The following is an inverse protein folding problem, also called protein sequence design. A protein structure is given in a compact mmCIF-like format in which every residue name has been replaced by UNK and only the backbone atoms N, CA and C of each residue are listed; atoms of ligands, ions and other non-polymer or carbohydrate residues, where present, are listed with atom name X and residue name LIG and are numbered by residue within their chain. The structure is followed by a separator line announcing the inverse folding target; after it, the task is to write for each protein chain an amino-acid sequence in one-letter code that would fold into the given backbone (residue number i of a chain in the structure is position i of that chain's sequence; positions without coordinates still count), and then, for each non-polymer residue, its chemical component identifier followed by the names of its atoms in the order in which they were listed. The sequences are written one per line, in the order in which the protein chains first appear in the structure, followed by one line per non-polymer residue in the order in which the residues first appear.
data_IF_336405450921
#
_entry.id   IF_336405450921
#
_cell.length_a   1.000
_cell.length_b   1.000
_cell.length_c   1.000
_cell.angle_alpha   90.00
_cell.angle_beta   90.00
_cell.angle_gamma   90.00
#
_symmetry.space_group_name_H-M   'P 1'
#
loop_
_entity.id
_entity.type
_entity.pdbx_description
1 polymer ?
#
# COMPACT_ATOMS: atom_id res chain seq x y z
N UNK A 1 18.03 4.53 7.80
CA UNK A 1 16.18 4.77 6.96
C UNK A 1 16.30 4.49 5.89
N UNK A 2 15.26 3.47 5.24
CA UNK A 2 15.50 3.48 3.83
C UNK A 2 15.00 3.37 2.60
N UNK A 3 14.35 4.14 1.65
CA UNK A 3 13.76 4.36 0.75
C UNK A 3 13.63 3.54 -0.50
N UNK A 4 12.30 3.11 -0.66
CA UNK A 4 12.36 1.90 -2.12
C UNK A 4 11.16 2.41 -2.35
N UNK A 5 11.49 2.78 -4.16
CA UNK A 5 10.53 2.97 -4.97
C UNK A 5 10.14 1.82 -6.08
N UNK A 6 9.37 1.11 -5.89
CA UNK A 6 8.26 0.14 -6.72
C UNK A 6 7.90 0.45 -7.95
N UNK A 7 7.68 1.24 -8.12
CA UNK A 7 7.52 2.19 -9.41
C UNK A 7 8.37 1.53 -10.64
N UNK A 8 7.29 1.21 -11.75
CA UNK A 8 8.47 0.23 -12.97
C UNK A 8 8.33 1.36 -14.15
N UNK A 9 9.41 1.74 -14.19
CA UNK A 9 9.83 2.30 -15.47
C UNK A 9 8.92 1.81 -16.89
N UNK A 10 8.77 0.19 -16.32
CA UNK A 10 8.04 -0.44 -17.81
C UNK A 10 6.40 0.08 -17.84
N UNK A 11 5.95 0.61 -16.82
CA UNK A 11 4.73 1.10 -16.21
C UNK A 11 3.39 1.18 -17.15
N UNK A 12 2.36 0.60 -17.03
CA UNK A 12 1.42 0.72 -18.38
C UNK A 12 0.13 0.55 -17.21
N UNK A 13 -0.60 0.83 -17.49
CA UNK A 13 -2.40 1.03 -17.03
C UNK A 13 -2.22 -0.14 -16.71
N UNK A 14 -2.45 -1.70 -17.82
CA UNK A 14 -2.48 -2.95 -17.74
C UNK A 14 -1.77 -3.42 -17.85
N UNK A 15 -0.76 -3.48 -16.88
CA UNK A 15 0.49 -4.05 -16.75
C UNK A 15 0.66 -3.96 -15.49
N UNK A 16 1.60 -5.50 -14.74
CA UNK A 16 1.62 -5.77 -13.49
C UNK A 16 2.30 -4.55 -12.73
N UNK A 17 2.62 -3.86 -13.20
CA UNK A 17 3.65 -3.18 -12.24
C UNK A 17 2.94 -1.49 -12.50
N UNK A 18 1.89 -1.47 -12.84
CA UNK A 18 1.05 0.14 -13.27
C UNK A 18 1.18 0.64 -11.42
N UNK A 19 1.17 2.04 -11.79
CA UNK A 19 0.83 2.77 -10.42
C UNK A 19 1.91 2.93 -9.70
N UNK A 20 1.73 3.48 -8.50
CA UNK A 20 2.87 3.90 -7.82
C UNK A 20 2.84 3.39 -6.04
N UNK A 21 3.90 3.21 -5.54
CA UNK A 21 4.18 2.53 -4.31
C UNK A 21 5.53 2.71 -3.81
N UNK A 22 5.75 3.67 -2.96
CA UNK A 22 6.97 3.80 -1.78
C UNK A 22 7.43 2.85 -0.60
N UNK A 23 8.23 2.30 -0.33
CA UNK A 23 8.21 1.98 0.58
C UNK A 23 9.36 3.26 1.59
N UNK A 24 8.80 2.82 3.28
CA UNK A 24 9.83 3.74 3.72
C UNK A 24 9.97 3.32 4.87
N UNK A 25 10.98 2.41 5.27
CA UNK A 25 11.58 1.75 6.49
C UNK A 25 12.43 2.69 7.06
N UNK A 26 11.74 2.63 8.61
CA UNK A 26 12.28 4.01 9.83
C UNK A 26 13.37 3.02 10.53
N UNK A 27 13.53 1.42 10.17
CA UNK A 27 13.92 0.99 11.08
C UNK A 27 13.31 -0.02 12.35
N UNK A 28 11.88 1.18 12.50
CA UNK A 28 11.00 0.42 13.61
C UNK A 28 9.08 0.42 13.08
N UNK A 29 9.29 1.45 11.95
CA UNK A 29 8.26 1.30 11.38
C UNK A 29 8.32 0.83 9.87
N UNK A 30 7.63 0.26 8.69
CA UNK A 30 7.42 -0.06 7.54
C UNK A 30 6.08 1.15 6.95
N UNK A 31 6.47 2.08 6.52
CA UNK A 31 5.68 2.81 5.82
C UNK A 31 5.37 3.06 4.27
N UNK A 32 4.11 2.54 3.80
CA UNK A 32 3.90 2.36 2.59
C UNK A 32 3.27 3.51 2.24
N UNK A 33 3.55 4.05 1.21
CA UNK A 33 3.09 5.45 0.49
C UNK A 33 2.68 5.22 -0.67
N UNK A 34 1.44 4.89 -0.83
CA UNK A 34 0.74 4.38 -2.29
C UNK A 34 0.95 2.81 -2.44
N UNK A 35 -0.05 2.23 -2.95
CA UNK A 35 0.11 0.86 -3.34
C UNK A 35 -1.02 0.55 -4.68
N UNK A 36 -0.30 1.03 -5.67
CA UNK A 36 -0.81 1.07 -7.07
C UNK A 36 -1.75 -0.30 -7.51
N UNK A 37 -0.84 -1.54 -7.23
CA UNK A 37 -1.01 -2.02 -8.24
C UNK A 37 -1.06 -3.33 -7.03
N UNK A 38 -1.62 -5.00 -7.08
CA UNK A 38 -1.07 -6.10 -6.31
C UNK A 38 0.09 -6.44 -6.40
N UNK A 39 0.60 -6.33 -7.62
CA UNK A 39 2.54 -6.98 -8.17
C UNK A 39 2.94 -6.00 -6.83
N UNK A 40 2.78 -4.74 -6.76
CA UNK A 40 3.37 -4.01 -5.40
C UNK A 40 3.23 -4.44 -4.41
N UNK A 41 1.84 -5.03 -3.73
CA UNK A 41 1.67 -5.54 -2.32
C UNK A 41 2.39 -6.49 -2.16
N UNK A 42 2.63 -7.53 -3.33
CA UNK A 42 3.05 -8.81 -2.91
C UNK A 42 4.69 -8.43 -2.63
N UNK A 43 5.26 -7.28 -3.61
CA UNK A 43 6.56 -6.71 -3.13
C UNK A 43 6.85 -6.58 -1.77
N UNK A 44 5.93 -5.51 -1.49
CA UNK A 44 5.82 -5.08 0.13
C UNK A 44 6.01 -6.36 0.94
N UNK A 45 4.91 -7.30 0.90
CA UNK A 45 4.78 -8.55 1.96
C UNK A 45 6.47 -8.93 1.57
N UNK A 46 7.21 -9.27 0.24
CA UNK A 46 8.05 -10.23 0.44
C UNK A 46 9.01 -9.02 1.26
N UNK A 47 9.31 -7.46 1.40
CA UNK A 47 10.01 -6.88 1.93
C UNK A 47 9.81 -6.58 3.51
N UNK A 48 8.42 -7.36 3.76
CA UNK A 48 8.04 -7.84 4.95
C UNK A 48 8.45 -8.40 5.82
N UNK A 49 9.04 -10.05 5.04
CA UNK A 49 9.16 -11.15 5.62
C UNK A 49 10.96 -11.04 6.06
N UNK A 50 11.26 -10.23 4.55
CA UNK A 50 12.72 -10.53 4.57
C UNK A 50 13.48 -9.08 5.68
N UNK A 51 12.48 -8.35 6.15
CA UNK A 51 13.14 -7.31 7.65
C UNK A 51 12.35 -7.50 8.74
N UNK A 52 11.40 -8.99 8.79
CA UNK A 52 10.56 -8.94 10.06
C UNK A 52 9.65 -8.00 10.35
N UNK A 53 8.63 -7.23 9.78
CA UNK A 53 7.82 -6.56 9.63
C UNK A 53 6.74 -7.31 10.08
N UNK A 54 5.73 -7.55 11.14
CA UNK A 54 4.35 -8.45 10.89
C UNK A 54 3.24 -7.33 10.19
N UNK A 55 3.42 -6.01 10.23
CA UNK A 55 2.61 -5.11 9.80
C UNK A 55 3.31 -3.61 9.58
N UNK A 56 2.31 -3.07 8.54
CA UNK A 56 2.68 -1.86 7.75
C UNK A 56 1.90 -0.49 8.45
N UNK A 57 2.16 1.12 8.16
CA UNK A 57 1.40 2.19 8.38
C UNK A 57 1.36 2.65 6.61
N UNK A 58 0.28 2.77 6.26
CA UNK A 58 -0.27 3.10 4.92
C UNK A 58 -0.79 4.16 4.94
N UNK A 59 -0.03 5.24 3.96
CA UNK A 59 -0.14 6.56 3.84
C UNK A 59 -0.31 6.87 2.14
N UNK A 60 -1.84 6.79 1.75
CA UNK A 60 -2.84 7.60 0.41
C UNK A 60 -2.49 9.00 0.25
N UNK A 61 -1.88 8.81 -0.94
CA UNK A 61 -2.13 10.44 -1.55
C UNK A 61 -3.25 10.52 -2.34
N UNK A 62 -3.66 9.89 -3.32
CA UNK A 62 -4.85 9.95 -4.13
C UNK A 62 -5.51 8.56 -3.72
N UNK A 63 -6.58 9.29 -4.44
CA UNK A 63 -8.01 8.31 -4.55
C UNK A 63 -7.87 7.51 -6.02
N UNK A 64 -6.87 7.91 -6.85
CA UNK A 64 -7.09 7.25 -8.59
C UNK A 64 -6.21 5.87 -7.80
N UNK A 65 -7.10 4.98 -9.01
CA UNK A 65 -6.59 3.56 -8.82
C UNK A 65 -5.25 3.16 -9.00
N UNK A 66 -4.24 3.24 -9.65
CA UNK A 66 -3.06 3.62 -9.39
C UNK A 66 -2.63 3.96 -8.05
N UNK A 67 -2.87 4.48 -7.09
CA UNK A 67 -2.49 4.87 -5.97
C UNK A 67 -3.01 3.80 -4.73
N UNK A 68 -3.61 3.36 -4.99
CA UNK A 68 -4.98 2.32 -4.40
C UNK A 68 -4.69 0.83 -4.25
N UNK A 69 -5.23 0.51 -5.84
CA UNK A 69 -5.64 -1.17 -6.34
C UNK A 69 -4.75 -2.02 -5.42
N UNK A 70 -3.80 -1.97 -5.33
CA UNK A 70 -2.67 -2.71 -4.22
C UNK A 70 -3.10 -2.60 -2.96
N UNK A 71 -3.56 -2.07 -2.14
CA UNK A 71 -4.50 -1.51 -0.71
C UNK A 71 -5.22 -2.84 -0.31
N UNK A 72 -5.98 -3.51 -0.94
CA UNK A 72 -6.92 -4.30 -0.38
C UNK A 72 -6.31 -5.60 -0.41
N UNK A 73 -5.01 -6.24 -1.10
CA UNK A 73 -4.25 -7.10 -0.65
C UNK A 73 -3.78 -7.14 0.33
N UNK A 74 -3.15 -6.52 1.05
CA UNK A 74 -2.60 -5.76 2.35
C UNK A 74 -3.65 -6.00 2.69
N UNK A 75 -4.57 -5.62 2.78
CA UNK A 75 -5.58 -5.40 4.32
C UNK A 75 -6.22 -7.12 4.07
N UNK A 76 -6.08 -7.46 3.61
CA UNK A 76 -6.85 -9.02 3.22
C UNK A 76 -5.74 -9.17 3.95
N UNK A 77 -4.79 -9.48 3.63
CA UNK A 77 -3.55 -10.34 4.68
C UNK A 77 -3.17 -9.70 5.99
N UNK A 78 -4.12 -9.04 6.26
CA UNK A 78 -4.14 -8.33 7.95
C UNK A 78 -2.47 -7.97 8.00
N UNK A 79 -1.92 -7.08 7.05
CA UNK A 79 -0.74 -6.66 6.63
C UNK A 79 -0.35 -5.33 7.46
N UNK A 80 -1.53 -4.76 7.39
CA UNK A 80 -1.70 -2.91 7.47
C UNK A 80 -2.34 -2.71 9.19
N UNK A 81 -1.58 -2.12 9.80
CA UNK A 81 -2.17 -1.29 11.55
C UNK A 81 -2.75 -0.04 11.17
N UNK A 82 -2.86 0.70 10.00
CA UNK A 82 -3.04 2.11 10.20
C UNK A 82 -2.97 2.62 8.91
N UNK A 83 -4.07 3.31 8.10
CA UNK A 83 -4.30 4.04 7.07
C UNK A 83 -4.37 5.40 7.31
N UNK A 84 -3.82 6.17 6.59
CA UNK A 84 -3.21 7.44 6.56
C UNK A 84 -3.95 8.23 5.25
N UNK A 85 -4.96 8.68 5.16
CA UNK A 85 -5.86 9.16 3.71
C UNK A 85 -6.65 10.57 3.98
N UNK A 86 -6.69 11.23 2.87
CA UNK A 86 -7.44 12.50 2.62
C UNK A 86 -9.06 12.17 2.73
N UNK A 87 -9.45 13.14 3.18
CA UNK A 87 -10.71 13.05 4.02
C UNK A 87 -12.05 12.98 2.39
N UNK A 88 -11.82 13.96 0.96
CA UNK A 88 -12.73 13.56 -0.12
C UNK A 88 -12.16 12.79 -1.09
N UNK A 89 -11.55 11.71 -0.64
CA UNK A 89 -11.29 10.32 -1.49
C UNK A 89 -12.22 9.96 -2.73
N UNK A 90 -12.59 9.77 -3.36
CA UNK A 90 -13.27 9.50 -4.53
C UNK A 90 -14.07 7.78 -3.94
N UNK A 91 -13.25 7.18 -3.27
CA UNK A 91 -12.82 5.59 -2.76
C UNK A 91 -13.07 5.02 -1.13
N UNK A 92 -13.74 7.13 -0.59
CA UNK A 92 -13.89 6.61 0.55
C UNK A 92 -14.81 5.55 1.29
N UNK A 93 -15.76 5.33 0.67
CA UNK A 93 -16.56 4.59 1.20
C UNK A 93 -16.30 3.12 1.21
N UNK A 94 -15.46 2.83 0.51
CA UNK A 94 -14.72 1.63 -0.33
C UNK A 94 -13.33 1.16 1.03
N UNK A 95 -12.68 2.25 1.29
CA UNK A 95 -11.80 2.95 2.29
C UNK A 95 -12.46 2.44 3.65
N UNK A 96 -13.28 3.10 3.85
CA UNK A 96 -14.12 2.63 5.04
C UNK A 96 -14.24 1.49 5.66
N UNK A 97 -15.37 0.93 4.27
CA UNK A 97 -15.63 -0.53 4.21
C UNK A 97 -14.72 -1.48 4.42
N UNK A 98 -13.32 -1.51 4.15
CA UNK A 98 -12.11 -2.53 4.51
C UNK A 98 -11.86 -2.34 5.91
N UNK A 99 -11.74 -1.10 6.54
CA UNK A 99 -11.29 -0.62 7.75
C UNK A 99 -12.30 -1.30 8.91
N UNK A 100 -13.76 -1.01 8.49
CA UNK A 100 -14.86 -1.31 9.48
C UNK A 100 -15.02 -3.42 9.64
N UNK A 101 -14.53 -3.77 8.61
CA UNK A 101 -14.13 -4.98 8.35
C UNK A 101 -13.45 -5.68 9.51
N UNK A 102 -12.80 -5.09 10.29
CA UNK A 102 -11.64 -5.25 11.68
C UNK A 102 -10.41 -6.10 11.00
N UNK A 103 -10.50 -5.76 9.95
CA UNK A 103 -9.14 -5.99 9.06
C UNK A 103 -7.82 -5.02 9.36
N UNK A 104 -8.31 -4.40 10.10
CA UNK A 104 -6.99 -2.80 10.07
C UNK A 104 -7.38 -2.21 11.69
#
# INVERSE_FOLDING_TARGET
MVIKILSSKDYSPQGPNYGDCILIDTGNTLVVYDCGCEEHAKQVEAYMEENSYSQTVVILSHNDADHFDGIPYLVEKKLVSKVYTHLFLQHKEKILELLDDGRV
#
